data_IF_268145029752
#
_entry.id   IF_268145029752
#
_cell.length_a   1.000
_cell.length_b   1.000
_cell.length_c   1.000
_cell.angle_alpha   90.00
_cell.angle_beta   90.00
_cell.angle_gamma   90.00
#
_symmetry.space_group_name_H-M   'P 1'
#
loop_
_entity.id
_entity.type
_entity.pdbx_description
1 polymer ?
#
# COMPACT_ATOMS: atom_id res chain seq x y z
N UNK A 1 -69.37 -7.09 29.28
CA UNK A 1 -68.18 -6.56 29.25
C UNK A 1 -66.88 -7.63 29.10
N UNK A 2 -67.00 -8.90 28.44
CA UNK A 2 -66.62 -9.77 27.81
C UNK A 2 -65.78 -9.67 26.53
N UNK A 3 -66.55 -8.72 25.51
CA UNK A 3 -66.20 -8.88 24.26
C UNK A 3 -64.77 -7.97 23.82
N UNK A 4 -65.02 -7.00 24.80
CA UNK A 4 -63.59 -5.74 24.46
C UNK A 4 -62.05 -6.39 24.62
N UNK A 5 -62.27 -7.67 25.65
CA UNK A 5 -61.06 -8.25 26.16
C UNK A 5 -60.59 -9.21 25.11
N UNK A 6 -61.26 -10.18 24.07
CA UNK A 6 -60.94 -11.11 23.43
C UNK A 6 -60.76 -10.39 21.86
N UNK A 7 -61.05 -8.78 21.67
CA UNK A 7 -61.07 -8.35 20.03
C UNK A 7 -59.47 -7.72 20.30
N UNK A 8 -58.92 -7.42 21.68
CA UNK A 8 -57.71 -6.77 22.35
C UNK A 8 -56.84 -7.91 22.32
N UNK A 9 -57.22 -9.06 22.60
CA UNK A 9 -55.90 -9.94 23.27
C UNK A 9 -55.39 -10.63 21.26
N UNK A 10 -56.64 -10.58 20.75
CA UNK A 10 -56.21 -10.67 19.51
C UNK A 10 -55.67 -9.98 18.43
N UNK A 11 -56.05 -9.29 18.66
CA UNK A 11 -54.71 -7.67 18.24
C UNK A 11 -53.73 -7.40 18.63
N UNK A 12 -53.63 -7.67 20.00
CA UNK A 12 -52.30 -8.06 20.26
C UNK A 12 -51.27 -9.15 20.23
N UNK A 13 -51.87 -10.02 20.30
CA UNK A 13 -50.93 -11.29 19.51
C UNK A 13 -50.97 -11.19 18.20
N UNK A 14 -51.48 -11.07 17.16
CA UNK A 14 -51.44 -10.38 15.94
C UNK A 14 -50.16 -9.33 15.84
N UNK A 15 -50.11 -8.20 16.74
CA UNK A 15 -48.75 -7.28 16.43
C UNK A 15 -47.19 -7.74 17.41
N UNK A 16 -47.73 -8.87 18.08
CA UNK A 16 -46.76 -9.42 18.83
C UNK A 16 -45.96 -10.79 18.13
N UNK A 17 -47.14 -11.20 16.92
CA UNK A 17 -46.36 -12.28 16.13
C UNK A 17 -45.84 -11.42 14.86
N UNK A 18 -46.09 -10.40 14.50
CA UNK A 18 -45.94 -9.33 13.39
C UNK A 18 -44.43 -8.86 13.90
N UNK A 19 -44.30 -8.59 15.07
CA UNK A 19 -42.66 -7.93 15.76
C UNK A 19 -41.70 -9.24 15.10
N UNK A 20 -42.61 -10.17 16.26
CA UNK A 20 -41.43 -10.93 16.38
C UNK A 20 -40.93 -12.04 14.89
N UNK A 21 -41.63 -11.87 14.04
CA UNK A 21 -41.74 -12.37 12.67
C UNK A 21 -40.75 -11.40 12.15
N UNK A 22 -41.22 -10.00 12.07
CA UNK A 22 -39.90 -8.73 11.62
C UNK A 22 -38.57 -9.00 12.06
N UNK A 23 -38.83 -9.09 13.69
CA UNK A 23 -37.18 -9.12 14.15
C UNK A 23 -36.40 -10.38 13.61
N UNK A 24 -36.72 -11.58 13.18
CA UNK A 24 -36.15 -12.74 12.99
C UNK A 24 -36.01 -12.69 11.44
N UNK A 25 -36.71 -11.72 10.84
CA UNK A 25 -36.80 -11.38 9.49
C UNK A 25 -35.24 -10.60 9.57
N UNK A 26 -35.41 -9.76 10.11
CA UNK A 26 -33.87 -8.95 10.36
C UNK A 26 -32.87 -9.27 10.72
N UNK A 27 -32.94 -10.30 12.24
CA UNK A 27 -31.35 -11.03 12.58
C UNK A 27 -31.52 -12.26 11.39
N UNK A 28 -32.00 -12.64 10.43
CA UNK A 28 -31.56 -13.93 9.18
C UNK A 28 -30.63 -13.06 8.44
N UNK A 29 -31.61 -11.86 8.06
CA UNK A 29 -31.01 -10.76 6.29
C UNK A 29 -29.23 -10.18 7.43
N UNK A 30 -29.32 -9.55 8.25
CA UNK A 30 -28.05 -9.48 8.77
C UNK A 30 -27.14 -10.41 9.62
N UNK A 31 -27.81 -11.71 9.55
CA UNK A 31 -26.58 -13.04 9.78
C UNK A 31 -25.95 -13.28 8.22
N UNK A 32 -27.25 -13.05 7.19
CA UNK A 32 -26.74 -13.34 5.62
C UNK A 32 -25.37 -12.23 5.39
N UNK A 33 -26.08 -11.01 5.48
CA UNK A 33 -25.10 -9.86 5.23
C UNK A 33 -23.94 -10.33 6.01
N UNK A 34 -23.43 -10.51 6.92
CA UNK A 34 -22.36 -10.49 7.66
C UNK A 34 -21.58 -12.24 7.43
N UNK A 35 -22.49 -13.07 7.03
CA UNK A 35 -21.88 -14.67 6.43
C UNK A 35 -21.38 -13.76 5.24
N UNK A 36 -22.12 -13.24 4.21
CA UNK A 36 -21.71 -13.07 2.85
C UNK A 36 -20.54 -12.39 3.07
N UNK A 37 -20.22 -10.92 3.73
CA UNK A 37 -18.90 -10.49 4.14
C UNK A 37 -17.87 -11.11 4.77
N UNK A 38 -17.84 -11.94 5.81
CA UNK A 38 -16.95 -13.16 6.03
C UNK A 38 -16.27 -13.48 4.90
N UNK A 39 -17.21 -14.55 3.98
CA UNK A 39 -17.05 -14.90 2.95
C UNK A 39 -15.98 -14.59 1.85
N UNK A 40 -16.23 -12.92 1.86
CA UNK A 40 -15.74 -12.09 0.96
C UNK A 40 -14.31 -11.98 1.31
N UNK A 41 -14.05 -11.54 2.68
CA UNK A 41 -12.85 -11.65 3.29
C UNK A 41 -11.91 -12.65 3.03
N UNK A 42 -12.39 -14.44 3.56
CA UNK A 42 -11.76 -15.24 4.06
C UNK A 42 -11.36 -15.27 2.24
N UNK A 43 -11.98 -14.82 0.74
CA UNK A 43 -11.55 -15.10 -0.38
C UNK A 43 -10.88 -14.44 -1.15
N UNK A 44 -10.30 -13.07 0.05
CA UNK A 44 -9.24 -11.83 -0.25
C UNK A 44 -8.14 -12.36 0.64
N UNK A 45 -8.01 -13.37 1.70
CA UNK A 45 -6.85 -14.04 2.25
C UNK A 45 -6.22 -15.33 1.42
N UNK A 46 -5.14 -15.28 2.15
CA UNK A 46 -3.86 -16.17 1.69
C UNK A 46 -3.93 -17.34 2.35
N UNK A 47 -4.21 -17.88 1.31
CA UNK A 47 -4.95 -19.73 2.11
C UNK A 47 -3.32 -20.56 1.67
N UNK A 48 -2.76 -21.32 3.14
CA UNK A 48 -3.49 -21.74 4.49
C UNK A 48 -3.17 -20.16 5.07
N UNK A 49 -4.63 -19.75 6.31
CA UNK A 49 -4.22 -18.76 6.95
C UNK A 49 -2.85 -18.83 7.70
N UNK A 50 -2.39 -19.53 8.24
CA UNK A 50 -1.35 -19.85 9.03
C UNK A 50 -0.04 -19.63 8.70
N UNK A 51 0.19 -19.58 7.07
CA UNK A 51 1.28 -19.53 6.00
C UNK A 51 2.56 -19.01 6.48
N UNK A 52 2.49 -17.93 7.30
CA UNK A 52 3.56 -17.28 7.80
C UNK A 52 4.36 -18.50 9.01
N UNK A 53 3.29 -18.65 10.07
CA UNK A 53 3.85 -19.40 11.15
C UNK A 53 4.55 -20.54 10.34
N UNK A 54 3.86 -21.16 9.79
CA UNK A 54 4.28 -22.40 8.73
C UNK A 54 5.60 -22.15 8.09
N UNK A 55 5.85 -21.29 7.74
CA UNK A 55 7.14 -20.63 6.62
C UNK A 55 8.12 -20.30 7.76
N UNK A 56 7.63 -19.59 9.11
CA UNK A 56 8.62 -19.30 9.72
C UNK A 56 8.75 -20.52 10.92
N UNK A 57 8.27 -21.53 11.12
CA UNK A 57 8.10 -22.67 11.70
C UNK A 57 8.18 -21.83 13.48
N UNK A 58 7.68 -21.25 13.56
CA UNK A 58 7.25 -20.33 14.95
C UNK A 58 8.35 -19.14 15.11
N UNK A 59 9.57 -18.46 14.23
CA UNK A 59 10.07 -17.66 14.26
C UNK A 59 9.77 -16.41 14.66
N UNK A 60 10.19 -15.23 14.54
CA UNK A 60 9.38 -13.81 15.16
C UNK A 60 9.65 -13.03 13.90
N UNK A 61 8.27 -12.17 13.77
CA UNK A 61 8.18 -11.66 12.54
C UNK A 61 7.39 -10.17 12.89
N UNK A 62 8.16 -9.23 11.82
CA UNK A 62 7.42 -7.93 11.64
C UNK A 62 6.90 -7.64 10.20
N UNK A 63 5.71 -7.51 10.61
CA UNK A 63 4.86 -6.99 9.09
C UNK A 63 5.71 -5.28 8.77
N UNK A 64 6.17 -5.15 7.84
CA UNK A 64 6.73 -4.06 6.98
C UNK A 64 5.91 -3.79 5.40
N UNK A 65 4.93 -2.55 5.73
CA UNK A 65 4.22 -2.28 4.80
C UNK A 65 3.88 -0.87 4.58
N UNK A 66 3.31 -0.39 3.23
CA UNK A 66 2.81 1.03 3.23
C UNK A 66 1.50 1.46 2.32
N UNK A 67 1.05 2.51 2.39
CA UNK A 67 -0.09 2.70 2.00
C UNK A 67 -1.18 1.84 2.17
N UNK A 68 -1.17 1.02 3.77
CA UNK A 68 -1.92 0.53 4.01
C UNK A 68 -3.01 1.26 4.09
N UNK A 69 -4.49 1.04 3.96
CA UNK A 69 -5.99 1.66 3.40
C UNK A 69 -6.66 0.85 4.07
N UNK A 70 -6.75 -0.69 4.49
CA UNK A 70 -7.92 -1.43 4.79
C UNK A 70 -6.70 -2.53 5.91
N UNK A 71 -7.35 -2.05 7.19
CA UNK A 71 -6.33 -2.89 8.20
C UNK A 71 -6.86 -4.29 8.34
N UNK A 72 -8.03 -4.43 8.03
CA UNK A 72 -8.56 -6.01 7.72
C UNK A 72 -7.64 -7.39 7.71
N UNK A 73 -6.71 -6.93 6.73
CA UNK A 73 -5.84 -7.92 5.80
C UNK A 73 -4.46 -7.98 7.10
N UNK A 74 -4.09 -6.56 7.70
CA UNK A 74 -3.26 -6.96 8.47
C UNK A 74 -3.36 -7.97 9.82
N UNK A 75 -4.47 -7.45 10.25
CA UNK A 75 -5.45 -7.91 11.36
C UNK A 75 -5.87 -9.58 11.45
N UNK A 76 -6.26 -10.00 10.38
CA UNK A 76 -6.09 -11.27 10.06
C UNK A 76 -4.83 -11.89 10.25
N UNK A 77 -4.21 -11.75 9.83
CA UNK A 77 -2.39 -11.68 9.01
C UNK A 77 -2.13 -12.24 10.78
N UNK A 78 -1.98 -11.18 11.73
CA UNK A 78 -1.47 -11.31 13.04
C UNK A 78 -2.37 -12.24 13.59
N UNK A 79 -3.81 -12.33 13.28
CA UNK A 79 -4.69 -12.99 14.21
C UNK A 79 -4.56 -14.58 14.03
N UNK A 80 -4.08 -15.01 12.40
CA UNK A 80 -3.76 -16.57 12.34
C UNK A 80 -2.49 -16.83 12.44
N UNK A 81 -1.47 -15.76 12.45
CA UNK A 81 0.38 -15.97 12.75
C UNK A 81 0.38 -15.45 13.86
N UNK A 82 0.56 -16.20 14.79
CA UNK A 82 1.17 -15.68 16.44
C UNK A 82 2.39 -15.39 16.41
N UNK A 83 3.37 -15.84 15.25
CA UNK A 83 4.70 -15.34 15.16
C UNK A 83 5.09 -14.05 14.54
N UNK A 84 3.75 -13.29 14.34
CA UNK A 84 3.54 -11.22 13.41
C UNK A 84 3.78 -10.94 15.39
N UNK A 85 4.65 -10.25 15.38
CA UNK A 85 5.05 -9.88 16.68
C UNK A 85 5.00 -8.00 16.31
N UNK A 86 4.94 -7.39 15.83
CA UNK A 86 5.37 -6.51 15.46
C UNK A 86 4.58 -6.01 13.96
N UNK A 87 3.96 -4.73 13.87
CA UNK A 87 3.47 -3.99 12.77
C UNK A 87 3.96 -2.76 11.95
N UNK A 88 4.51 -2.57 11.48
CA UNK A 88 5.58 -1.82 10.95
C UNK A 88 5.13 -0.85 9.67
N UNK A 89 4.81 0.47 9.13
CA UNK A 89 4.81 1.14 7.78
C UNK A 89 5.97 2.29 7.28
N UNK A 90 6.34 2.27 6.12
CA UNK A 90 6.86 2.99 5.98
C UNK A 90 6.89 4.66 5.73
N UNK A 91 5.04 4.73 5.92
CA UNK A 91 4.32 5.93 5.87
C UNK A 91 3.39 6.60 6.79
N UNK A 92 3.55 6.06 7.89
CA UNK A 92 2.62 5.73 9.19
C UNK A 92 1.18 5.22 8.83
N UNK A 93 1.29 4.37 7.29
CA UNK A 93 0.08 3.42 7.73
C UNK A 93 -0.35 2.04 8.30
N UNK A 94 0.58 1.99 9.18
CA UNK A 94 0.68 0.74 9.73
C UNK A 94 -0.90 0.59 11.18
N UNK A 95 -1.57 0.02 11.09
CA UNK A 95 -2.64 -0.33 11.67
C UNK A 95 -2.30 -0.48 13.54
N UNK A 96 -2.58 0.08 14.23
CA UNK A 96 -2.63 -0.31 16.07
C UNK A 96 -3.77 -1.28 15.74
N UNK A 97 -3.92 -1.69 17.08
CA UNK A 97 -3.38 -1.14 18.35
C UNK A 97 -1.95 -1.93 18.57
N UNK A 98 -1.62 -2.66 17.93
CA UNK A 98 -0.08 -3.61 18.24
C UNK A 98 1.22 -2.44 18.09
N UNK A 99 2.11 -3.10 18.71
CA UNK A 99 3.53 -2.59 18.88
C UNK A 99 3.63 -1.51 17.09
N UNK A 100 3.43 -0.73 16.87
CA UNK A 100 3.05 0.24 15.51
C UNK A 100 4.73 1.43 15.83
N UNK A 101 5.05 1.27 14.37
CA UNK A 101 6.02 1.92 14.13
C UNK A 101 6.55 3.05 12.66
N UNK A 102 6.95 3.72 12.53
CA UNK A 102 7.31 4.13 11.27
C UNK A 102 8.74 4.23 11.64
N UNK A 103 9.83 3.45 11.16
CA UNK A 103 11.02 3.53 11.13
C UNK A 103 11.98 4.73 10.34
N UNK A 104 12.67 5.12 10.80
CA UNK A 104 13.44 6.09 10.00
C UNK A 104 14.69 5.23 9.34
N UNK A 105 15.22 6.00 8.02
CA UNK A 105 16.05 5.98 7.34
C UNK A 105 17.60 6.00 8.01
N UNK A 106 18.22 5.05 8.93
CA UNK A 106 19.41 5.67 9.19
C UNK A 106 20.73 5.30 8.48
N UNK A 107 20.36 4.97 6.79
CA UNK A 107 22.26 5.08 6.41
C UNK A 107 21.03 4.74 4.76
N UNK A 108 21.88 5.35 3.20
CA UNK A 108 21.69 5.57 2.17
C UNK A 108 21.70 4.42 1.66
N UNK A 109 22.07 3.10 1.96
CA UNK A 109 21.79 1.65 1.38
C UNK A 109 20.63 0.70 1.86
N UNK A 110 19.89 2.00 2.59
CA UNK A 110 18.28 1.17 2.85
C UNK A 110 18.32 0.71 4.09
N UNK A 111 19.28 0.92 5.19
CA UNK A 111 19.07 0.60 6.19
C UNK A 111 18.25 1.32 7.55
N UNK A 112 17.30 0.64 8.10
CA UNK A 112 16.38 1.53 8.71
C UNK A 112 17.13 1.09 10.38
N UNK A 113 15.78 2.46 10.92
CA UNK A 113 16.39 1.89 12.32
C UNK A 113 15.36 2.96 13.31
N UNK A 114 14.51 2.07 14.16
CA UNK A 114 15.34 1.04 14.92
C UNK A 114 15.28 -0.47 14.42
N UNK A 115 16.48 -1.18 14.97
CA UNK A 115 16.25 -2.97 14.02
C UNK A 115 14.96 -3.24 15.08
N UNK A 116 13.91 -4.24 14.16
CA UNK A 116 13.32 -4.80 14.72
C UNK A 116 13.30 -5.87 15.55
N UNK A 117 14.60 -6.53 15.52
CA UNK A 117 15.32 -7.24 16.45
C UNK A 117 13.96 -8.80 16.30
N UNK A 118 13.86 -9.08 15.02
CA UNK A 118 13.29 -10.33 14.58
C UNK A 118 13.41 -11.15 13.79
N UNK A 119 13.29 -12.34 13.63
CA UNK A 119 14.09 -13.60 12.79
C UNK A 119 13.62 -12.78 11.01
N UNK A 120 12.49 -12.33 10.95
CA UNK A 120 11.65 -12.06 9.58
C UNK A 120 10.89 -10.82 9.77
N UNK A 121 10.75 -10.50 8.30
CA UNK A 121 10.08 -9.61 7.96
C UNK A 121 9.22 -10.07 6.97
N UNK A 122 8.17 -9.78 6.96
CA UNK A 122 6.68 -9.95 6.28
C UNK A 122 6.12 -8.58 5.56
N UNK A 123 6.91 -8.06 3.70
CA UNK A 123 7.20 -7.18 3.33
C UNK A 123 5.61 -7.17 2.50
N UNK A 124 4.50 -5.93 2.55
CA UNK A 124 3.52 -5.91 1.95
C UNK A 124 3.68 -4.59 1.02
N UNK A 125 2.86 -4.32 0.25
CA UNK A 125 2.87 -3.23 -0.65
C UNK A 125 3.54 -2.68 -1.34
N UNK A 126 4.53 -3.71 -1.78
CA UNK A 126 5.46 -3.34 -2.84
C UNK A 126 6.68 -2.85 -2.31
N UNK A 127 6.78 -3.33 -1.05
CA UNK A 127 8.39 -3.16 0.10
C UNK A 127 9.09 -4.22 -0.67
N UNK A 128 10.42 -3.47 -0.70
CA UNK A 128 11.40 -4.94 -0.84
C UNK A 128 12.95 -4.40 -0.06
N UNK A 129 13.32 -5.78 -0.06
CA UNK A 129 14.21 -5.91 1.07
C UNK A 129 15.59 -6.87 0.26
N UNK A 130 16.98 -6.19 1.03
CA UNK A 130 17.80 -6.83 1.12
C UNK A 130 17.92 -7.92 1.47
N UNK A 131 17.37 -8.86 1.21
CA UNK A 131 17.17 -9.97 2.26
C UNK A 131 16.81 -11.31 1.45
N UNK A 132 17.27 -12.37 2.09
CA UNK A 132 16.91 -13.67 1.46
C UNK A 132 15.13 -14.03 1.16
N UNK A 133 14.71 -14.00 0.23
CA UNK A 133 13.10 -14.21 0.23
C UNK A 133 12.48 -16.14 0.57
N UNK A 134 12.07 -16.01 1.63
CA UNK A 134 11.68 -17.25 2.03
C UNK A 134 10.53 -17.67 1.51
N UNK A 135 9.53 -17.16 1.07
CA UNK A 135 8.72 -17.46 0.28
C UNK A 135 7.24 -16.12 0.09
N UNK A 136 6.84 -16.26 -1.39
CA UNK A 136 5.33 -15.33 -1.90
C UNK A 136 4.30 -15.85 -1.62
N UNK A 137 3.31 -15.30 -0.85
CA UNK A 137 2.14 -15.32 -1.18
C UNK A 137 1.04 -14.43 -1.33
N UNK A 138 0.16 -14.50 -2.14
CA UNK A 138 -0.32 -13.26 -2.87
C UNK A 138 0.61 -12.02 -2.71
N UNK A 139 0.19 -11.07 -2.66
CA UNK A 139 1.10 -9.69 -2.79
C UNK A 139 2.17 -9.65 -1.55
N UNK A 140 1.98 -10.53 -0.83
CA UNK A 140 2.89 -10.60 0.52
C UNK A 140 4.18 -11.63 0.02
N UNK A 141 5.51 -10.65 0.56
CA UNK A 141 6.66 -11.54 0.47
C UNK A 141 7.40 -11.24 2.00
N UNK A 142 7.82 -12.92 2.65
CA UNK A 142 8.31 -12.95 3.57
C UNK A 142 9.80 -13.24 3.19
N UNK A 143 10.47 -12.64 4.14
CA UNK A 143 12.25 -12.23 4.43
C UNK A 143 12.12 -12.92 5.22
N UNK A 144 13.90 -13.59 5.15
CA UNK A 144 14.53 -13.91 6.73
C UNK A 144 16.00 -12.54 6.57
N UNK A 145 16.05 -12.10 7.68
CA UNK A 145 16.32 -10.81 8.38
C UNK A 145 17.56 -11.12 9.09
N UNK A 146 17.52 -12.59 10.49
CA UNK A 146 17.94 -12.94 11.15
C UNK A 146 18.03 -12.18 12.49
N UNK A 147 17.19 -11.00 12.89
CA UNK A 147 17.11 -10.48 13.65
C UNK A 147 18.27 -9.18 13.97
N UNK A 148 18.57 -8.66 12.58
CA UNK A 148 19.46 -7.42 11.89
C UNK A 148 18.36 -6.61 11.67
N UNK A 149 18.80 -5.62 11.70
CA UNK A 149 18.20 -3.97 10.61
C UNK A 149 17.85 -4.10 9.18
N UNK A 150 16.82 -3.77 9.19
CA UNK A 150 15.74 -4.04 7.72
C UNK A 150 16.80 -3.10 6.63
N UNK A 151 17.15 -3.80 6.16
CA UNK A 151 17.29 -3.35 4.82
C UNK A 151 16.66 -3.27 3.59
N UNK A 152 15.96 -2.07 3.11
CA UNK A 152 15.31 -1.66 1.79
C UNK A 152 15.95 -2.09 0.74
N UNK A 153 15.61 -2.42 -0.31
CA UNK A 153 16.25 -2.96 -1.79
C UNK A 153 16.06 -1.51 -2.84
N UNK A 154 14.17 -1.04 -2.22
CA UNK A 154 13.67 -0.14 -3.09
C UNK A 154 12.67 0.56 -2.37
N UNK A 155 11.85 1.69 -2.84
CA UNK A 155 10.94 1.83 -1.80
C UNK A 155 10.07 3.26 -3.27
N UNK A 156 8.57 3.11 -2.60
CA UNK A 156 7.73 4.59 -3.47
C UNK A 156 7.48 5.17 -2.63
N UNK A 157 7.02 6.01 -2.59
CA UNK A 157 6.53 6.88 -1.52
C UNK A 157 5.66 8.19 -2.09
N UNK A 158 4.67 8.22 -1.69
CA UNK A 158 3.48 9.43 -2.36
C UNK A 158 2.57 8.85 -3.26
N UNK A 159 2.53 7.54 -3.35
CA UNK A 159 1.65 6.57 -4.51
C UNK A 159 0.35 6.42 -3.37
N UNK A 160 -0.59 6.52 -4.02
CA UNK A 160 -2.12 5.84 -3.60
C UNK A 160 -1.67 3.98 -4.07
N UNK A 161 -2.70 3.34 -3.74
CA UNK A 161 -2.45 1.69 -3.38
C UNK A 161 -2.63 1.22 -4.96
N UNK A 162 -3.14 1.83 -5.99
CA UNK A 162 -3.72 2.12 -7.16
C UNK A 162 -2.56 2.20 -8.13
N UNK A 163 -1.26 3.24 -7.87
CA UNK A 163 0.31 3.88 -8.51
C UNK A 163 -0.20 5.22 -8.92
N UNK A 164 -1.85 5.75 -8.61
CA UNK A 164 -1.74 7.10 -8.68
C UNK A 164 -0.31 8.00 -7.73
N UNK A 165 0.18 8.71 -8.24
CA UNK A 165 0.64 10.10 -7.39
C UNK A 165 -0.55 11.32 -6.98
N UNK A 166 -0.33 11.90 -6.43
CA UNK A 166 -0.83 13.22 -5.71
C UNK A 166 -0.04 14.25 -6.60
N UNK A 167 0.65 15.14 -6.11
CA UNK A 167 1.40 16.42 -6.27
C UNK A 167 2.43 15.76 -6.96
N UNK A 168 2.92 15.42 -5.72
CA UNK A 168 4.73 14.63 -5.69
C UNK A 168 4.57 12.99 -5.36
N UNK A 169 5.59 12.52 -5.86
CA UNK A 169 5.77 11.08 -5.65
C UNK A 169 7.12 10.93 -5.56
N UNK A 170 8.08 9.55 -5.33
CA UNK A 170 9.24 9.49 -6.03
C UNK A 170 9.68 7.62 -5.70
N UNK A 171 10.72 7.45 -6.32
CA UNK A 171 11.09 5.91 -6.07
C UNK A 171 12.59 6.14 -5.35
N UNK A 172 12.86 5.37 -4.51
CA UNK A 172 14.65 4.94 -4.41
C UNK A 172 14.74 3.76 -4.51
N UNK A 173 16.27 3.34 -5.13
CA UNK A 173 17.05 2.02 -5.02
C UNK A 173 18.07 2.49 -4.17
N UNK A 174 18.01 1.08 -3.54
CA UNK A 174 18.95 1.11 -2.58
C UNK A 174 20.04 0.10 -2.53
N UNK A 175 19.55 -1.10 -3.13
CA UNK A 175 20.43 -2.18 -3.83
C UNK A 175 20.61 -1.86 -4.93
N UNK A 176 21.98 -1.44 -5.27
CA UNK A 176 22.40 -1.00 -6.38
C UNK A 176 23.68 -1.82 -6.81
N UNK A 177 23.69 -3.40 -6.02
CA UNK A 177 25.20 -4.10 -5.59
C UNK A 177 25.03 -4.28 -7.07
N UNK A 178 24.56 -5.13 -8.02
CA UNK A 178 24.03 -5.63 -9.55
C UNK A 178 23.77 -4.75 -10.31
N UNK A 179 23.90 -3.65 -9.82
CA UNK A 179 23.66 -2.72 -11.17
C UNK A 179 24.80 -2.13 -11.83
N UNK A 180 25.17 -1.64 -13.30
CA UNK A 180 25.77 -1.52 -13.81
C UNK A 180 25.51 -0.12 -14.44
N UNK A 181 26.15 0.88 -15.07
CA UNK A 181 25.83 2.04 -15.81
C UNK A 181 24.41 1.38 -16.47
N UNK A 182 23.40 2.35 -16.59
CA UNK A 182 21.86 2.19 -16.84
C UNK A 182 21.36 3.97 -16.69
N UNK A 183 19.80 3.85 -16.82
CA UNK A 183 19.10 4.50 -16.72
C UNK A 183 17.91 4.25 -16.28
N UNK A 184 17.22 5.16 -15.13
CA UNK A 184 16.04 5.09 -14.37
C UNK A 184 15.40 5.55 -15.68
N UNK A 185 13.98 4.22 -16.19
CA UNK A 185 13.12 4.92 -16.58
C UNK A 185 11.80 5.17 -15.94
N UNK A 186 11.39 6.11 -16.26
CA UNK A 186 10.45 6.90 -15.47
C UNK A 186 9.10 7.09 -16.23
N UNK A 187 8.06 6.40 -16.35
CA UNK A 187 7.18 6.35 -16.78
C UNK A 187 5.59 7.46 -15.88
N UNK A 188 5.19 8.33 -16.38
CA UNK A 188 4.03 9.31 -16.06
C UNK A 188 2.76 9.31 -16.78
N UNK A 189 1.96 8.14 -16.46
CA UNK A 189 0.28 8.37 -17.08
C UNK A 189 -1.09 8.94 -16.68
N UNK A 190 -1.59 9.34 -17.63
CA UNK A 190 -3.32 9.87 -17.62
C UNK A 190 -3.83 8.84 -18.03
N UNK A 191 -3.25 7.13 -18.82
CA UNK A 191 -4.00 6.57 -19.61
C UNK A 191 -5.61 6.26 -19.17
N UNK A 192 -5.17 6.12 -17.66
CA UNK A 192 -6.35 5.41 -16.51
C UNK A 192 -7.44 7.08 -16.48
N UNK A 193 -7.20 8.17 -16.99
CA UNK A 193 -8.18 9.17 -17.07
C UNK A 193 -8.58 9.83 -18.67
N UNK A 194 -9.46 9.82 -19.42
CA UNK A 194 -9.91 9.90 -20.61
C UNK A 194 -10.59 11.10 -20.89
N UNK A 195 -11.65 11.16 -19.80
CA UNK A 195 -13.00 11.79 -20.16
C UNK A 195 -12.73 13.57 -20.37
N UNK A 196 -11.64 14.17 -19.26
CA UNK A 196 -11.65 15.51 -19.56
C UNK A 196 -9.74 15.83 -19.41
N UNK A 197 -9.29 16.78 -20.65
CA UNK A 197 -8.28 17.12 -20.52
C UNK A 197 -7.47 18.03 -19.42
N UNK A 198 -6.97 17.98 -18.31
CA UNK A 198 -5.87 19.21 -17.51
C UNK A 198 -4.89 18.49 -17.89
N UNK A 199 -3.83 19.44 -18.83
CA UNK A 199 -2.54 19.12 -18.73
C UNK A 199 -2.26 19.19 -17.29
N UNK A 200 -1.02 18.30 -16.53
CA UNK A 200 -0.36 18.40 -15.97
C UNK A 200 1.24 18.64 -16.29
N UNK A 201 2.16 19.54 -15.86
CA UNK A 201 3.73 20.11 -16.28
C UNK A 201 4.03 19.28 -15.05
N UNK A 202 4.96 18.11 -15.50
CA UNK A 202 5.70 17.01 -14.84
C UNK A 202 7.18 17.88 -14.68
N UNK A 203 8.17 17.68 -13.57
CA UNK A 203 9.60 17.29 -13.40
C UNK A 203 10.13 16.65 -12.44
N UNK A 204 10.66 15.87 -13.44
CA UNK A 204 11.48 14.72 -13.11
C UNK A 204 12.68 14.71 -12.67
N UNK A 205 13.55 14.19 -11.33
CA UNK A 205 14.19 14.74 -11.02
C UNK A 205 15.47 13.15 -10.84
N UNK A 206 16.71 13.51 -10.53
CA UNK A 206 17.44 12.34 -10.39
C UNK A 206 18.67 12.49 -9.19
N UNK A 207 19.34 11.61 -9.08
CA UNK A 207 20.32 11.80 -7.95
C UNK A 207 20.56 11.02 -6.77
N UNK A 208 21.64 10.68 -5.93
CA UNK A 208 22.34 9.97 -4.70
C UNK A 208 21.27 10.03 -3.91
N UNK A 209 21.09 8.73 -3.53
CA UNK A 209 20.63 9.19 -2.22
C UNK A 209 21.08 10.03 -1.04
N UNK A 210 20.16 10.94 -0.84
CA UNK A 210 20.67 11.61 1.04
C UNK A 210 19.53 10.98 2.15
N UNK A 211 19.92 11.90 3.02
CA UNK A 211 18.68 11.60 4.34
C UNK A 211 18.62 12.77 4.71
N UNK A 212 17.37 13.27 4.33
CA UNK A 212 16.93 14.14 4.88
C UNK A 212 16.97 14.71 6.43
N UNK A 213 17.08 16.20 6.79
CA UNK A 213 16.66 16.38 8.29
C UNK A 213 15.49 15.62 8.87
N UNK A 214 14.45 15.34 8.74
CA UNK A 214 13.48 14.56 8.64
C UNK A 214 14.01 12.99 8.79
N UNK A 215 14.66 12.58 8.36
CA UNK A 215 15.13 11.32 8.69
C UNK A 215 14.46 10.11 7.18
N UNK A 216 14.61 10.84 6.43
CA UNK A 216 13.26 10.75 5.14
C UNK A 216 14.62 10.38 3.78
N UNK A 217 14.55 9.67 3.07
CA UNK A 217 15.02 9.78 1.93
C UNK A 217 14.78 11.08 0.97
N UNK A 218 15.85 11.43 0.65
CA UNK A 218 15.74 12.71 -0.44
C UNK A 218 17.23 12.69 -1.67
N UNK A 219 17.08 13.38 -2.62
CA UNK A 219 17.94 13.53 -3.20
C UNK A 219 19.59 14.20 -2.80
N UNK A 220 20.49 14.15 -2.31
CA UNK A 220 21.45 14.68 -1.94
C UNK A 220 21.97 15.73 -2.89
N UNK A 221 22.25 15.21 -4.34
CA UNK A 221 22.56 16.41 -5.59
C UNK A 221 21.70 15.96 -6.28
N UNK A 222 20.77 16.62 -7.09
CA UNK A 222 20.27 16.89 -7.91
C UNK A 222 21.11 16.70 -9.52
N UNK A 223 21.29 15.52 -9.85
CA UNK A 223 22.61 15.33 -11.12
C UNK A 223 21.58 15.34 -12.56
N UNK A 224 20.32 15.38 -12.32
CA UNK A 224 19.32 14.90 -14.00
C UNK A 224 18.35 15.87 -13.64
N UNK A 225 17.49 16.39 -13.93
CA UNK A 225 16.16 16.94 -14.23
C UNK A 225 15.65 17.18 -15.62
N UNK A 226 14.49 16.61 -16.07
CA UNK A 226 13.47 16.45 -16.83
C UNK A 226 12.47 16.94 -17.22
N UNK A 227 11.67 17.72 -17.68
CA UNK A 227 10.33 18.27 -17.58
C UNK A 227 9.36 17.56 -19.10
N UNK A 228 7.84 17.73 -19.42
CA UNK A 228 7.33 17.51 -19.62
C UNK A 228 5.58 17.75 -19.67
N UNK A 229 4.79 17.64 -20.70
CA UNK A 229 3.67 17.81 -20.13
C UNK A 229 2.96 16.33 -20.05
N UNK A 230 1.86 16.04 -19.75
CA UNK A 230 1.02 14.60 -19.42
C UNK A 230 -0.63 14.96 -19.54
N UNK A 231 -0.72 14.76 -20.80
CA UNK A 231 -2.50 15.22 -20.90
C UNK A 231 -2.84 13.98 -20.42
N UNK A 232 -4.65 13.96 -20.49
CA UNK A 232 -5.71 13.10 -20.42
C UNK A 232 -5.13 11.93 -21.89
N UNK A 233 -5.74 10.31 -21.05
CA UNK A 233 -5.51 9.69 -21.85
C UNK A 233 -4.43 8.96 -22.70
N UNK A 234 -3.20 9.71 -22.07
CA UNK A 234 -1.81 9.91 -22.40
C UNK A 234 -0.42 9.13 -21.63
N UNK A 235 0.45 8.51 -21.97
CA UNK A 235 1.25 8.53 -21.12
C UNK A 235 2.71 9.16 -21.74
N UNK A 236 3.90 9.90 -20.79
CA UNK A 236 5.20 10.48 -21.43
C UNK A 236 6.43 9.32 -20.56
N UNK A 237 7.73 9.51 -20.52
CA UNK A 237 8.52 8.38 -20.89
C UNK A 237 9.80 9.11 -20.40
N UNK A 238 10.63 8.98 -19.60
CA UNK A 238 11.67 9.85 -19.23
C UNK A 238 13.15 9.03 -19.15
N UNK A 239 13.94 9.23 -19.75
CA UNK A 239 15.04 8.24 -19.46
C UNK A 239 16.47 8.95 -18.70
N UNK A 240 16.71 8.87 -17.32
CA UNK A 240 17.51 9.62 -16.72
C UNK A 240 18.59 8.70 -16.31
N UNK A 241 20.31 9.38 -16.38
CA UNK A 241 21.49 8.49 -16.16
C UNK A 241 21.17 7.95 -14.63
N UNK A 242 21.56 7.04 -14.22
CA UNK A 242 21.47 6.75 -12.47
C UNK A 242 23.56 7.52 -12.21
N UNK A 243 23.15 7.91 -11.40
CA UNK A 243 24.21 7.95 -10.53
C UNK A 243 25.05 6.83 -10.15
N UNK A 244 26.53 6.54 -9.81
CA UNK A 244 26.63 5.68 -9.02
C UNK A 244 26.42 5.45 -7.47
N UNK A 245 25.96 4.17 -7.10
CA UNK A 245 26.01 3.90 -5.81
C UNK A 245 24.17 4.27 -5.99
N UNK A 246 23.85 3.93 -4.61
CA UNK A 246 22.11 4.23 -4.38
C UNK A 246 21.57 5.41 -5.03
N UNK A 247 20.81 5.96 -5.43
CA UNK A 247 19.79 6.59 -5.78
C UNK A 247 18.23 6.67 -6.08
N UNK A 248 18.01 7.84 -5.87
CA UNK A 248 16.19 8.40 -5.85
C UNK A 248 16.10 9.29 -7.29
N UNK A 249 14.20 8.91 -7.54
CA UNK A 249 13.91 9.78 -8.80
C UNK A 249 12.84 10.82 -7.96
N UNK A 250 12.40 11.97 -7.90
CA UNK A 250 11.48 12.61 -7.57
C UNK A 250 10.96 13.23 -8.73
N UNK A 251 9.13 13.28 -8.56
CA UNK A 251 8.57 13.17 -9.51
C UNK A 251 7.63 14.40 -8.83
N UNK A 252 7.38 15.58 -9.50
CA UNK A 252 6.12 16.59 -9.68
C UNK A 252 5.71 16.65 -10.46
N UNK A 253 4.09 16.99 -9.98
CA UNK A 253 3.06 17.54 -11.60
C UNK A 253 2.28 18.38 -11.18
N UNK A 254 2.13 19.62 -11.74
CA UNK A 254 1.36 20.43 -11.63
C UNK A 254 0.82 21.01 -12.78
N UNK A 255 -0.49 21.50 -12.77
CA UNK A 255 -2.11 21.18 -11.90
C UNK A 255 -1.85 19.56 -11.88
N UNK A 256 -2.63 19.17 -10.64
CA UNK A 256 -3.00 17.87 -10.34
C UNK A 256 -4.53 18.56 -10.88
N UNK A 257 -5.68 17.20 -10.87
CA UNK A 257 -7.13 17.12 -11.02
C UNK A 257 -7.64 16.08 -9.87
N UNK A 258 -9.05 16.42 -9.92
CA UNK A 258 -9.68 15.50 -8.85
C UNK A 258 -10.94 15.02 -9.95
N UNK A 259 -11.44 13.86 -10.71
CA UNK A 259 -11.97 13.11 -11.25
C UNK A 259 -13.63 13.72 -11.11
N UNK A 260 -14.10 13.67 -9.72
CA UNK A 260 -15.46 13.54 -9.64
C UNK A 260 -15.58 15.51 -9.63
N UNK A 261 -14.69 16.34 -9.82
CA UNK A 261 -14.76 17.72 -10.20
C UNK A 261 -14.88 18.13 -11.70
N UNK A 262 -13.98 16.93 -12.42
CA UNK A 262 -14.25 17.20 -13.83
C UNK A 262 -15.54 16.46 -14.20
N UNK A 263 -15.78 15.47 -13.56
CA UNK A 263 -16.81 14.70 -14.45
C UNK A 263 -17.49 13.97 -13.23
N UNK A 264 -19.33 14.45 -12.87
CA UNK A 264 -20.09 14.14 -11.88
C UNK A 264 -20.39 13.02 -12.13
N UNK A 265 -19.89 12.41 -12.84
CA UNK A 265 -20.47 10.78 -12.81
C UNK A 265 -19.81 9.67 -11.96
N UNK A 266 -18.19 10.21 -11.58
CA UNK A 266 -17.02 9.29 -10.76
C UNK A 266 -17.14 9.91 -9.33
N UNK A 267 -17.26 8.55 -8.73
CA UNK A 267 -17.08 8.82 -7.38
C UNK A 267 -15.71 9.72 -6.73
N UNK A 268 -14.58 9.12 -7.71
CA UNK A 268 -13.05 9.66 -6.81
C UNK A 268 -12.67 10.88 -6.76
N UNK A 269 -12.30 11.07 -5.35
CA UNK A 269 -12.46 12.55 -4.78
C UNK A 269 -11.01 12.88 -4.21
N UNK A 270 -10.17 12.15 -5.15
CA UNK A 270 -8.86 12.41 -4.50
C UNK A 270 -8.39 13.08 -5.63
N UNK A 271 -7.38 13.99 -5.36
CA UNK A 271 -6.22 14.70 -5.84
C UNK A 271 -5.20 14.12 -6.90
N UNK A 272 -5.44 13.88 -8.05
CA UNK A 272 -4.81 12.80 -9.07
C UNK A 272 -3.59 13.71 -10.08
N UNK A 273 -2.34 13.68 -9.59
CA UNK A 273 -1.22 14.05 -10.68
C UNK A 273 -1.39 12.87 -11.83
N UNK A 274 -0.84 11.98 -11.72
CA UNK A 274 -0.56 10.95 -12.53
C UNK A 274 -0.43 9.31 -12.07
N UNK A 275 -0.55 8.27 -12.81
CA UNK A 275 0.29 6.41 -12.40
C UNK A 275 1.61 7.09 -12.74
N UNK A 276 2.32 6.64 -11.64
CA UNK A 276 3.57 6.84 -11.24
C UNK A 276 4.70 5.15 -11.35
N UNK A 277 5.23 4.93 -12.51
CA UNK A 277 6.04 3.84 -12.48
C UNK A 277 7.67 3.90 -13.08
N UNK A 278 8.74 3.39 -12.36
CA UNK A 278 9.95 3.50 -12.80
C UNK A 278 10.81 2.20 -12.22
N UNK A 279 11.95 1.89 -13.42
CA UNK A 279 13.10 0.72 -13.16
C UNK A 279 14.29 1.02 -13.40
N UNK A 280 15.15 0.53 -13.57
CA UNK A 280 16.36 0.26 -13.70
C UNK A 280 16.45 -0.32 -15.12
N UNK A 281 17.22 0.37 -16.41
CA UNK A 281 17.22 -0.30 -17.20
C UNK A 281 19.11 -0.10 -17.87
N UNK A 282 19.81 -1.13 -17.72
CA UNK A 282 20.86 -1.60 -17.85
C UNK A 282 21.50 -0.90 -19.13
N UNK A 283 22.41 -0.24 -19.29
CA UNK A 283 23.26 0.19 -20.63
C UNK A 283 23.08 -0.80 -21.30
N UNK A 284 23.96 -1.92 -21.01
CA UNK A 284 24.41 -2.81 -21.79
C UNK A 284 23.89 -4.52 -20.62
N UNK A 285 23.21 -5.15 -21.69
CA UNK A 285 22.59 -6.03 -22.05
C UNK A 285 22.11 -6.74 -20.40
N UNK A 286 20.62 -6.78 -20.16
CA UNK A 286 20.57 -7.39 -18.93
C UNK A 286 20.07 -9.17 -18.80
#
# INVERSE_FOLDING_TARGET
LRRGTQAFAAVASVAAIGVLSWSLAAEVYAAEGERLASRQIARNLPAPYDWVDRATNGGTVVILGQKIADPIGVYLTEFFNPSVTKVWSLDGTAPGPGAILTPDLAAVDGTLTPSPETDYALALNGVELQAPIVTRNGGATLYRIGGQPIRLASGYTGLYTDGWMADTAAYTRYDVSRDGPGFAVVTLSRERWCPHDKPGGATVRIGPVGIGPDKQPGIAEVTQSKTGIVHACEAIGFNLAVPPGPWRVEVSIEPTFVPRELDPSRSDARELGAVFETHFSPLFGG
#
